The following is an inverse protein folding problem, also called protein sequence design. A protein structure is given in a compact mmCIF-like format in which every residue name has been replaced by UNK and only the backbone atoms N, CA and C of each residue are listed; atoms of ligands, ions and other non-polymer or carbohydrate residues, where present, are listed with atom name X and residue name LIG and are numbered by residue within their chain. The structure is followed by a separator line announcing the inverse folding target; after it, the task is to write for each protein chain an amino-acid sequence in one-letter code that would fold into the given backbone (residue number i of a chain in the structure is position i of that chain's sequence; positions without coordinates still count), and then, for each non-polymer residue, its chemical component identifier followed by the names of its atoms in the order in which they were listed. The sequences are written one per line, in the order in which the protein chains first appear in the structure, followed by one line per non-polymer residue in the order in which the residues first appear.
data_IF_710174580928
#
_entry.id   IF_710174580928
#
_cell.length_a   1.000
_cell.length_b   1.000
_cell.length_c   1.000
_cell.angle_alpha   90.00
_cell.angle_beta   90.00
_cell.angle_gamma   90.00
#
_symmetry.space_group_name_H-M   'P 1'
#
loop_
_entity.id
_entity.type
_entity.pdbx_description
1 polymer ?
#
# COMPACT_ATOMS: atom_id res chain seq x y z
N UNK A 1 12.86 -5.96 3.95
CA UNK A 1 11.80 -5.79 3.34
C UNK A 1 12.13 -4.73 1.95
N UNK A 2 12.07 -5.56 0.48
CA UNK A 2 11.87 -4.21 -0.17
C UNK A 2 10.64 -3.40 -0.57
N UNK A 3 10.57 -2.10 -0.59
CA UNK A 3 9.97 -0.99 -0.45
C UNK A 3 9.16 -1.68 -1.79
N UNK A 4 9.76 -1.79 -3.22
CA UNK A 4 9.11 -2.31 -3.93
C UNK A 4 7.68 -2.80 -4.16
N UNK A 5 8.11 -4.30 -3.11
CA UNK A 5 6.96 -5.37 -3.10
C UNK A 5 5.94 -4.93 -2.54
N UNK A 6 5.57 -4.08 -1.58
CA UNK A 6 4.56 -3.14 -0.79
C UNK A 6 4.10 -2.45 -1.96
N UNK A 7 4.61 -1.65 -2.62
CA UNK A 7 4.24 -0.39 -4.13
C UNK A 7 3.16 -1.85 -4.86
N UNK A 8 4.06 -2.58 -5.07
CA UNK A 8 3.38 -3.60 -6.00
C UNK A 8 2.30 -4.22 -5.45
N UNK A 9 2.24 -4.82 -3.93
CA UNK A 9 0.84 -5.63 -3.34
C UNK A 9 -0.56 -4.17 -3.33
N UNK A 10 0.20 -2.90 -3.13
CA UNK A 10 -0.98 -1.96 -3.20
C UNK A 10 -1.91 -1.85 -4.62
N UNK A 11 -0.94 -1.59 -5.79
CA UNK A 11 -0.93 -1.45 -7.30
C UNK A 11 -1.89 -2.99 -7.38
N UNK A 12 -1.44 -3.96 -7.49
CA UNK A 12 -2.34 -5.04 -7.69
C UNK A 12 -3.42 -5.59 -6.73
N UNK A 13 -3.89 -5.11 -5.76
CA UNK A 13 -5.45 -5.00 -5.23
C UNK A 13 -5.72 -3.91 -5.49
N UNK A 14 -5.32 -2.80 -5.68
CA UNK A 14 -6.34 -1.49 -6.38
C UNK A 14 -7.01 -2.11 -8.09
N UNK A 15 -5.70 -2.59 -8.43
CA UNK A 15 -6.21 -3.17 -10.07
C UNK A 15 -7.16 -4.31 -10.03
N UNK A 16 -6.71 -5.34 -9.08
CA UNK A 16 -8.25 -6.67 -8.94
C UNK A 16 -9.66 -6.42 -8.44
N UNK A 17 -9.47 -5.12 -8.24
CA UNK A 17 -11.04 -3.96 -8.00
C UNK A 17 -11.22 -3.52 -8.74
N UNK A 18 -10.28 -3.23 -9.45
CA UNK A 18 -10.82 -2.06 -11.06
C UNK A 18 -10.58 -0.52 -10.39
N UNK A 19 -10.21 -0.43 -9.66
CA UNK A 19 -9.83 0.74 -9.53
C UNK A 19 -8.88 2.24 -10.35
N UNK A 20 -8.63 2.91 -10.32
CA UNK A 20 -7.94 4.02 -10.58
C UNK A 20 -7.31 5.05 -9.14
N UNK A 21 -6.24 5.13 -9.60
CA UNK A 21 -5.54 5.86 -8.34
C UNK A 21 -6.11 7.06 -7.71
N UNK A 22 -7.05 7.49 -8.46
CA UNK A 22 -7.72 8.69 -8.12
C UNK A 22 -8.97 7.93 -7.18
N UNK A 23 -9.84 6.60 -7.65
CA UNK A 23 -11.13 5.63 -6.98
C UNK A 23 -10.15 5.51 -5.63
N UNK A 24 -9.03 5.17 -5.42
CA UNK A 24 -8.06 4.79 -4.16
C UNK A 24 -8.31 5.45 -3.28
N UNK A 25 -7.98 6.68 -3.68
CA UNK A 25 -7.36 8.30 -3.10
C UNK A 25 -8.80 8.66 -2.07
N UNK A 26 -10.12 8.51 -3.12
CA UNK A 26 -11.53 9.09 -2.67
C UNK A 26 -11.56 7.85 -1.60
N UNK A 27 -11.39 6.71 -1.82
CA UNK A 27 -12.09 5.69 -0.89
C UNK A 27 -11.17 5.57 0.52
N UNK A 28 -9.92 5.81 0.30
CA UNK A 28 -9.09 5.74 1.33
C UNK A 28 -8.38 7.04 2.41
N UNK A 29 -9.02 8.48 1.11
CA UNK A 29 -8.51 9.95 2.54
C UNK A 29 -7.30 9.55 1.90
N UNK A 30 -6.48 9.24 0.84
CA UNK A 30 -5.31 9.43 0.54
C UNK A 30 -5.01 10.21 -0.49
N UNK A 31 -4.51 11.06 -0.83
CA UNK A 31 -3.97 11.89 -1.80
C UNK A 31 -3.31 11.64 -2.72
N UNK A 32 -3.88 10.92 -4.04
CA UNK A 32 -3.31 10.57 -5.56
C UNK A 32 -1.87 10.16 -5.65
N UNK A 33 -1.11 11.48 -5.38
CA UNK A 33 0.24 11.74 -5.65
C UNK A 33 0.83 10.61 -4.14
N UNK A 34 0.74 10.95 -3.81
CA UNK A 34 0.96 9.75 -2.09
C UNK A 34 0.41 8.28 -2.81
N UNK A 35 -0.04 8.02 -3.31
CA UNK A 35 -0.42 6.67 -3.84
C UNK A 35 0.50 6.32 -4.71
N UNK A 36 0.11 7.29 -5.84
CA UNK A 36 1.63 6.94 -6.98
C UNK A 36 3.35 6.92 -6.34
N UNK A 37 3.42 7.41 -5.66
CA UNK A 37 5.06 7.41 -4.89
C UNK A 37 4.96 6.07 -4.38
N UNK A 38 3.89 5.92 -3.51
CA UNK A 38 3.48 4.63 -3.05
C UNK A 38 3.94 3.31 -4.02
N UNK A 39 3.33 3.16 -5.26
CA UNK A 39 3.12 2.23 -6.21
C UNK A 39 4.49 2.37 -6.97
N UNK A 40 4.99 3.30 -6.92
CA UNK A 40 6.70 3.55 -7.51
C UNK A 40 7.76 3.21 -6.76
N UNK A 41 7.50 2.29 -5.41
CA UNK A 41 8.07 2.25 -4.36
C UNK A 41 8.87 3.07 -4.11
N UNK A 42 8.35 4.05 -3.58
CA UNK A 42 8.67 5.11 -2.55
C UNK A 42 7.98 5.19 -1.30
N UNK A 43 8.56 5.13 -0.18
CA UNK A 43 8.05 5.42 1.33
C UNK A 43 7.06 6.43 1.18
N UNK A 44 6.02 6.22 2.02
CA UNK A 44 5.35 6.97 2.49
C UNK A 44 4.74 6.60 4.60
N UNK A 45 3.60 7.25 4.63
CA UNK A 45 4.01 6.96 6.18
C UNK A 45 2.91 6.44 6.66
N UNK A 46 3.41 5.57 7.55
CA UNK A 46 2.50 4.54 8.10
C UNK A 46 1.41 4.50 8.40
N UNK A 47 1.02 5.61 8.52
CA UNK A 47 -0.63 6.28 8.39
C UNK A 47 -1.32 6.16 6.84
N UNK A 48 -0.35 6.45 6.25
CA UNK A 48 -0.70 6.68 4.83
C UNK A 48 -1.02 4.95 4.57
N UNK A 49 -0.27 4.26 4.66
CA UNK A 49 -0.39 2.98 4.36
C UNK A 49 -1.74 1.98 4.95
N UNK A 50 -1.64 2.21 6.56
CA UNK A 50 -3.07 1.64 6.78
C UNK A 50 -4.00 2.07 6.32
N UNK A 51 -4.70 3.50 6.09
CA UNK A 51 -5.41 3.61 5.54
C UNK A 51 -6.13 3.33 3.93
N UNK A 52 -4.52 2.86 3.26
CA UNK A 52 -4.48 2.11 2.25
C UNK A 52 -5.12 0.45 2.24
N UNK A 53 -4.53 0.05 3.28
CA UNK A 53 -4.85 -1.76 3.28
C UNK A 53 -6.47 -1.29 4.01
N UNK A 54 -6.54 -0.86 4.84
CA UNK A 54 -7.80 -0.83 4.63
C UNK A 54 -9.10 -0.90 3.81
N UNK A 55 -8.65 0.62 2.53
CA UNK A 55 -9.48 0.61 1.48
C UNK A 55 -9.33 -0.55 0.83
N UNK A 56 -8.35 -1.07 0.96
CA UNK A 56 -8.41 -2.63 -0.19
C UNK A 56 -8.25 -3.67 0.58
N UNK A 57 -9.28 -3.77 1.73
CA UNK A 57 -9.48 -4.75 2.22
C UNK A 57 -7.82 -5.84 2.39
N UNK A 58 -6.84 -5.31 2.78
CA UNK A 58 -5.65 -6.07 2.93
C UNK A 58 -5.18 -6.01 4.68
N UNK A 59 -4.45 -6.66 4.68
CA UNK A 59 -3.97 -6.94 6.16
C UNK A 59 -2.54 -7.02 5.93
N UNK A 60 -1.80 -6.36 7.35
CA UNK A 60 -1.04 -5.89 7.22
C UNK A 60 -0.04 -6.96 8.63
N UNK A 61 0.70 -7.60 8.92
CA UNK A 61 1.57 -8.78 9.57
C UNK A 61 2.89 -8.20 9.47
N UNK A 62 3.37 -7.67 11.10
CA UNK A 62 4.86 -8.08 11.58
C UNK A 62 5.06 -8.89 11.78
N UNK A 63 6.20 -10.01 11.26
CA UNK A 63 6.80 -11.10 11.79
C UNK A 63 8.13 -10.96 12.49
N UNK A 64 8.54 -11.70 13.26
CA UNK A 64 9.65 -11.79 14.47
C UNK A 64 10.94 -12.20 13.10
N UNK A 65 12.07 -11.19 12.65
CA UNK A 65 12.80 -11.23 12.25
C UNK A 65 13.40 -12.64 12.32
N UNK A 66 13.62 -14.02 11.59
CA UNK A 66 14.29 -15.31 12.76
C UNK A 66 15.95 -14.67 12.76
N UNK A 67 15.76 -15.00 13.63
CA UNK A 67 17.65 -14.68 13.81
C UNK A 67 18.22 -15.79 13.41
N UNK A 68 19.11 -15.45 12.56
CA UNK A 68 20.27 -16.04 12.37
C UNK A 68 20.77 -16.65 13.48
N UNK A 69 20.83 -17.82 13.47
CA UNK A 69 21.15 -19.03 14.23
C UNK A 69 22.84 -19.05 13.69
#
# INVERSE_FOLDING_TARGET
MDRTLFGNAVRDARRALGWSQSALAERSGVSRPTIARLEAGRGVSSTSLLKLAKALDLQIALEPQEKHR
#
